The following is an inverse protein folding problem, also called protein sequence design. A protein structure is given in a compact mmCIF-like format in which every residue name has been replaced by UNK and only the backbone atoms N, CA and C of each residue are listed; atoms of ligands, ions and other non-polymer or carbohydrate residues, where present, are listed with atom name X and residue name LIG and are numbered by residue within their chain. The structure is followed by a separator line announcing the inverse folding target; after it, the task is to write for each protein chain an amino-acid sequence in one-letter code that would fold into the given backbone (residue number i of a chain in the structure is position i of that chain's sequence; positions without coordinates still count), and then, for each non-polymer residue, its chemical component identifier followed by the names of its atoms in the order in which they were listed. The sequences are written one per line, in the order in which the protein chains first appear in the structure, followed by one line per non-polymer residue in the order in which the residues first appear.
data_IF_938545000531
#
_entry.id   IF_938545000531
#
_cell.length_a   1.000
_cell.length_b   1.000
_cell.length_c   1.000
_cell.angle_alpha   90.00
_cell.angle_beta   90.00
_cell.angle_gamma   90.00
#
_symmetry.space_group_name_H-M   'P 1'
#
loop_
_entity.id
_entity.type
_entity.pdbx_description
1 polymer ?
#
# COMPACT_ATOMS: atom_id res chain seq x y z
N UNK A 1 8.33 -13.93 12.59
CA UNK A 1 9.97 -13.94 12.24
C UNK A 1 10.23 -14.06 11.03
N UNK A 2 9.91 -13.53 9.84
CA UNK A 2 10.32 -14.33 8.47
C UNK A 2 11.21 -13.35 8.42
N UNK A 3 12.35 -13.67 8.35
CA UNK A 3 13.34 -13.24 7.81
C UNK A 3 13.22 -13.36 6.09
N UNK A 4 13.31 -12.54 5.53
CA UNK A 4 13.35 -12.61 3.99
C UNK A 4 15.09 -12.52 4.09
N UNK A 5 15.24 -13.87 3.15
CA UNK A 5 16.98 -14.39 3.32
C UNK A 5 16.84 -13.53 1.45
N UNK A 6 17.65 -12.20 1.45
CA UNK A 6 17.87 -12.08 -0.13
C UNK A 6 19.43 -12.66 -0.47
N UNK A 7 18.85 -13.62 -1.11
CA UNK A 7 19.73 -14.70 -1.86
C UNK A 7 20.05 -14.31 -3.22
N UNK A 8 20.65 -13.14 -3.15
CA UNK A 8 21.19 -12.71 -4.77
C UNK A 8 22.26 -12.99 -5.65
N UNK A 9 22.17 -13.56 -6.31
CA UNK A 9 23.48 -14.18 -7.26
C UNK A 9 23.51 -12.96 -7.91
N UNK A 10 24.61 -11.98 -7.48
CA UNK A 10 25.25 -10.98 -8.15
C UNK A 10 26.40 -11.33 -9.31
N UNK A 11 25.69 -10.90 -10.61
CA UNK A 11 27.08 -11.26 -11.59
C UNK A 11 27.88 -9.65 -11.24
N UNK A 12 28.89 -9.71 -11.40
CA UNK A 12 30.19 -8.55 -10.74
C UNK A 12 30.10 -7.93 -12.34
N UNK A 13 29.83 -6.69 -12.64
CA UNK A 13 29.72 -5.70 -13.15
C UNK A 13 30.06 -4.57 -12.52
N UNK A 14 31.30 -4.00 -12.47
CA UNK A 14 31.87 -2.35 -12.36
C UNK A 14 30.84 -1.52 -11.43
N UNK A 15 31.80 -1.05 -10.22
CA UNK A 15 31.21 -0.19 -9.29
C UNK A 15 30.04 0.79 -9.23
N UNK A 16 29.23 -0.28 -8.78
CA UNK A 16 28.03 0.23 -9.02
C UNK A 16 27.54 1.01 -7.24
N UNK A 17 27.87 2.56 -7.89
CA UNK A 17 27.27 3.55 -6.25
C UNK A 17 26.30 2.92 -5.21
N UNK A 18 26.29 2.63 -4.28
CA UNK A 18 25.48 2.66 -3.56
C UNK A 18 24.85 3.50 -2.71
N UNK A 19 23.65 3.63 -2.97
CA UNK A 19 22.34 4.63 -2.40
C UNK A 19 21.81 3.93 -1.22
N UNK A 20 21.89 4.97 0.02
CA UNK A 20 21.13 4.77 0.80
C UNK A 20 19.96 5.92 0.89
N UNK A 21 18.23 5.05 1.13
CA UNK A 21 17.31 5.64 0.80
C UNK A 21 16.68 5.94 2.04
N UNK A 22 16.93 7.42 2.01
CA UNK A 22 16.95 7.93 3.55
C UNK A 22 15.90 9.06 3.16
N UNK A 23 14.73 9.35 4.29
CA UNK A 23 13.42 10.03 4.05
C UNK A 23 13.60 11.07 5.03
N UNK A 24 14.10 12.12 4.68
CA UNK A 24 14.99 13.34 5.56
C UNK A 24 13.28 13.92 5.83
N UNK A 25 12.63 13.69 5.10
CA UNK A 25 10.75 14.54 5.85
C UNK A 25 10.66 14.32 7.24
N UNK A 26 11.04 12.89 7.50
CA UNK A 26 11.12 12.42 9.12
C UNK A 26 12.76 12.78 9.61
N UNK A 27 12.20 13.90 10.89
CA UNK A 27 13.55 14.27 11.13
C UNK A 27 12.76 16.01 11.16
N UNK A 28 11.77 16.67 10.23
CA UNK A 28 11.39 18.13 10.11
C UNK A 28 10.32 18.37 11.02
N UNK A 29 9.69 19.31 11.13
CA UNK A 29 8.50 19.30 12.47
C UNK A 29 7.31 19.28 11.97
N UNK A 30 7.36 19.35 10.72
CA UNK A 30 5.97 18.69 10.00
C UNK A 30 6.40 18.81 8.37
N UNK A 31 5.65 17.68 7.97
CA UNK A 31 5.65 17.87 5.90
C UNK A 31 4.20 16.98 5.98
N UNK A 32 3.42 17.45 4.18
CA UNK A 32 2.47 16.69 4.19
C UNK A 32 2.63 16.13 2.74
N UNK A 33 1.93 14.86 2.70
CA UNK A 33 1.95 14.31 1.09
C UNK A 33 0.20 14.37 0.66
N UNK A 34 0.90 14.76 -0.30
CA UNK A 34 -1.08 15.06 -1.11
C UNK A 34 -0.97 12.73 -1.61
N UNK A 35 -2.31 12.50 -1.32
CA UNK A 35 -2.48 11.34 -1.58
C UNK A 35 -3.87 11.69 -2.79
N UNK A 36 -3.57 11.16 -3.90
CA UNK A 36 -4.17 11.19 -5.07
C UNK A 36 -4.72 9.45 -5.10
N UNK A 37 -5.90 9.00 -5.18
CA UNK A 37 -6.62 7.99 -5.13
C UNK A 37 -7.49 7.53 -6.52
N UNK A 38 -7.43 6.91 -7.54
CA UNK A 38 -7.67 7.27 -8.90
C UNK A 38 -8.35 5.40 -9.06
N UNK A 39 -9.70 5.26 -8.85
CA UNK A 39 -10.50 3.67 -9.45
C UNK A 39 -10.48 3.78 -10.48
N UNK A 40 -10.96 2.68 -11.75
CA UNK A 40 -11.10 2.96 -13.12
C UNK A 40 -11.33 1.47 -13.32
N UNK A 41 -12.66 1.12 -14.48
CA UNK A 41 -13.09 0.35 -15.14
C UNK A 41 -12.39 0.79 -16.49
N UNK A 42 -12.14 -0.25 -17.54
CA UNK A 42 -11.51 -0.21 -18.63
C UNK A 42 -12.42 -1.31 -19.36
N UNK A 43 -12.74 -0.94 -20.64
CA UNK A 43 -13.16 -2.38 -21.81
C UNK A 43 -11.44 -3.27 -22.17
N UNK A 44 -12.22 -3.90 -23.18
CA UNK A 44 -11.24 -5.11 -23.98
C UNK A 44 -10.24 -4.05 -24.62
N UNK A 45 -10.74 -2.83 -25.03
CA UNK A 45 -10.12 -1.65 -26.23
C UNK A 45 -9.49 -0.57 -25.45
N UNK A 46 -9.31 -0.64 -24.33
CA UNK A 46 -8.68 0.31 -22.88
C UNK A 46 -9.51 1.64 -22.64
N UNK A 47 -10.52 1.60 -23.51
CA UNK A 47 -11.67 2.64 -22.77
C UNK A 47 -11.69 2.63 -21.55
N UNK A 48 -11.98 3.54 -21.00
CA UNK A 48 -12.60 4.13 -19.40
C UNK A 48 -14.09 3.80 -19.73
N UNK A 49 -14.53 2.87 -18.82
CA UNK A 49 -16.21 2.81 -18.49
C UNK A 49 -16.66 3.57 -17.78
N UNK A 50 -15.56 3.61 -16.19
CA UNK A 50 -15.94 4.59 -15.62
C UNK A 50 -14.81 4.66 -14.68
N UNK A 51 -14.58 6.08 -14.35
CA UNK A 51 -12.93 6.09 -13.75
C UNK A 51 -13.60 7.18 -12.39
N UNK A 52 -13.36 6.97 -10.74
CA UNK A 52 -13.22 8.17 -9.64
C UNK A 52 -12.09 8.26 -9.44
N UNK A 53 -11.78 9.97 -8.66
CA UNK A 53 -11.01 10.04 -8.16
C UNK A 53 -11.30 10.85 -7.18
N UNK A 54 -10.26 10.97 -6.05
CA UNK A 54 -10.29 11.11 -5.11
C UNK A 54 -9.34 11.37 -3.89
N UNK A 55 -9.02 12.82 -3.66
CA UNK A 55 -7.49 13.42 -3.29
C UNK A 55 -7.71 13.89 -1.23
N UNK A 56 -6.89 13.78 -0.89
CA UNK A 56 -6.45 13.59 0.12
C UNK A 56 -5.44 14.27 1.15
N UNK A 57 -5.29 14.91 1.65
CA UNK A 57 -3.97 15.54 2.34
C UNK A 57 -3.40 14.59 3.52
N UNK A 58 -2.50 14.43 3.99
CA UNK A 58 -2.28 13.69 4.90
C UNK A 58 -0.80 14.17 5.63
N UNK A 59 -1.47 14.69 6.81
CA UNK A 59 -0.44 15.95 7.69
C UNK A 59 0.53 14.92 8.20
N UNK A 60 1.70 15.09 8.37
CA UNK A 60 2.56 14.67 9.73
C UNK A 60 3.06 15.64 10.43
N UNK A 61 2.60 15.45 12.36
CA UNK A 61 3.17 16.28 13.19
C UNK A 61 4.25 15.82 13.81
N UNK A 62 5.55 16.21 14.09
CA UNK A 62 6.06 15.97 15.13
C UNK A 62 6.00 15.74 16.36
N UNK A 63 5.99 14.95 17.30
CA UNK A 63 5.44 15.33 18.99
C UNK A 63 6.48 14.19 19.61
N UNK A 64 7.32 15.84 19.85
CA UNK A 64 8.62 16.11 20.54
C UNK A 64 10.23 15.83 19.73
N UNK A 65 11.13 16.10 20.12
CA UNK A 65 12.41 16.23 19.79
C UNK A 65 12.59 14.87 19.19
N UNK A 66 13.58 14.40 17.99
CA UNK A 66 14.53 13.80 17.14
C UNK A 66 14.88 13.30 18.18
N UNK A 67 15.33 11.42 18.35
CA UNK A 67 16.11 10.69 19.31
C UNK A 67 17.20 9.97 18.16
N UNK A 68 18.05 9.17 19.03
CA UNK A 68 18.76 8.59 18.38
C UNK A 68 17.84 7.21 18.06
N UNK A 69 17.38 6.91 18.43
CA UNK A 69 16.19 5.80 18.08
C UNK A 69 15.20 6.15 16.98
N UNK A 70 14.58 7.83 16.63
CA UNK A 70 13.83 8.11 15.65
C UNK A 70 13.05 8.88 16.00
N UNK A 71 11.53 9.37 15.56
CA UNK A 71 10.89 10.26 16.06
C UNK A 71 9.31 9.81 15.56
N UNK A 72 8.74 10.47 16.78
CA UNK A 72 7.48 10.06 16.89
C UNK A 72 6.55 11.39 15.97
N UNK A 73 5.36 11.01 15.45
CA UNK A 73 4.42 11.92 14.41
C UNK A 73 3.10 11.60 14.74
N UNK A 74 1.91 12.48 15.18
CA UNK A 74 0.80 12.62 15.19
C UNK A 74 0.54 13.08 13.21
N UNK A 75 0.01 11.97 12.83
CA UNK A 75 -0.50 11.70 11.21
C UNK A 75 -2.51 12.08 11.24
N UNK A 76 -2.57 13.10 10.50
CA UNK A 76 -3.81 13.66 10.12
C UNK A 76 -4.25 13.84 8.86
N UNK A 77 -5.56 13.48 8.43
CA UNK A 77 -6.05 13.49 7.22
C UNK A 77 -7.32 14.71 6.63
N UNK A 78 -6.84 15.38 5.60
CA UNK A 78 -7.75 16.26 5.45
C UNK A 78 -8.21 16.24 4.01
N UNK A 79 -9.18 16.85 3.61
CA UNK A 79 -10.02 16.69 2.52
C UNK A 79 -9.37 17.86 1.40
N UNK A 80 -9.55 17.29 0.02
CA UNK A 80 -8.98 18.00 -1.01
C UNK A 80 -9.28 19.77 -1.08
N UNK A 81 -10.89 19.68 -0.70
CA UNK A 81 -11.64 21.08 -0.54
C UNK A 81 -11.64 21.85 0.38
N UNK A 82 -10.86 21.49 1.28
CA UNK A 82 -10.07 22.26 2.34
C UNK A 82 -9.11 21.61 3.11
N UNK A 83 -8.02 21.90 2.66
CA UNK A 83 -6.56 21.19 3.78
C UNK A 83 -6.56 21.30 5.47
N UNK A 84 -7.60 22.27 5.58
CA UNK A 84 -7.39 22.34 7.06
C UNK A 84 -8.79 21.49 7.52
N UNK A 85 -9.62 21.31 6.96
CA UNK A 85 -10.71 20.27 7.04
C UNK A 85 -10.35 18.63 7.24
N UNK A 86 -9.42 18.07 8.62
CA UNK A 86 -9.40 16.80 8.95
C UNK A 86 -10.14 16.31 8.34
N UNK A 87 -10.50 15.43 7.54
CA UNK A 87 -11.06 13.96 7.43
C UNK A 87 -11.21 12.87 8.70
N UNK A 88 -11.80 12.46 8.61
CA UNK A 88 -11.94 10.55 8.97
C UNK A 88 -10.78 9.82 8.09
N UNK A 89 -9.98 9.29 8.98
CA UNK A 89 -9.38 8.15 8.23
C UNK A 89 -10.45 7.03 8.33
N UNK A 90 -10.81 7.23 7.18
CA UNK A 90 -12.35 6.99 6.73
C UNK A 90 -12.98 5.58 6.35
N UNK A 91 -12.22 4.50 5.62
CA UNK A 91 -12.45 4.00 5.11
C UNK A 91 -12.58 2.30 6.74
N UNK A 92 -12.30 2.64 7.91
CA UNK A 92 -12.25 1.68 9.31
C UNK A 92 -12.38 1.91 10.36
N UNK A 93 -12.82 3.55 10.49
CA UNK A 93 -13.54 3.78 11.85
C UNK A 93 -14.83 4.63 11.54
N UNK A 94 -15.88 4.30 11.84
CA UNK A 94 -17.12 5.47 11.42
C UNK A 94 -16.99 5.99 12.82
N UNK A 95 -17.15 7.55 12.29
CA UNK A 95 -17.53 7.93 13.40
C UNK A 95 -16.50 8.88 14.40
N UNK A 96 -15.44 8.87 13.96
CA UNK A 96 -13.98 9.47 15.15
C UNK A 96 -13.21 9.98 13.59
N UNK A 97 -12.49 11.21 14.16
CA UNK A 97 -11.27 11.62 13.59
C UNK A 97 -10.26 10.58 14.33
N UNK A 98 -10.09 9.75 13.96
CA UNK A 98 -8.91 9.11 13.93
C UNK A 98 -7.25 9.25 13.52
N UNK A 99 -6.79 9.94 14.80
CA UNK A 99 -5.42 10.89 15.09
C UNK A 99 -4.92 9.25 14.78
N UNK A 100 -3.86 8.82 13.75
CA UNK A 100 -2.51 7.93 14.20
C UNK A 100 -0.92 8.39 15.11
N UNK A 101 -1.11 7.84 15.86
CA UNK A 101 0.34 8.16 16.45
C UNK A 101 1.27 7.06 16.11
N UNK A 102 2.44 7.41 15.19
CA UNK A 102 3.67 6.85 14.31
C UNK A 102 4.82 7.39 15.29
N UNK A 103 5.22 5.78 15.06
CA UNK A 103 6.98 5.86 15.01
C UNK A 103 7.72 5.62 13.90
N UNK A 104 8.71 6.63 14.06
CA UNK A 104 9.72 5.83 12.52
C UNK A 104 11.41 5.81 13.59
N UNK A 105 11.91 5.21 12.56
CA UNK A 105 13.32 5.30 13.02
C UNK A 105 14.63 5.93 12.37
N UNK A 106 15.61 6.14 12.33
CA UNK A 106 16.65 7.46 12.15
C UNK A 106 16.27 7.09 10.72
N UNK A 107 16.40 6.15 9.74
CA UNK A 107 16.05 5.99 8.15
C UNK A 107 15.07 6.70 7.73
N UNK A 108 13.90 6.90 8.22
CA UNK A 108 12.55 7.04 8.08
C UNK A 108 11.62 5.96 7.87
N UNK A 109 11.79 4.45 8.36
CA UNK A 109 10.84 3.16 8.14
C UNK A 109 10.27 3.43 9.20
N UNK A 110 8.71 3.60 8.90
CA UNK A 110 7.55 3.45 10.13
C UNK A 110 8.08 1.97 10.90
N UNK A 111 8.05 1.94 12.51
CA UNK A 111 8.35 0.84 13.21
C UNK A 111 6.90 0.21 13.91
N UNK A 112 6.71 1.59 14.61
CA UNK A 112 5.34 1.53 15.10
C UNK A 112 3.95 2.27 15.19
N UNK A 113 2.53 1.58 15.35
CA UNK A 113 1.07 2.40 15.86
C UNK A 113 1.54 2.47 16.87
N UNK A 114 1.88 3.91 17.77
CA UNK A 114 1.98 3.48 18.81
C UNK A 114 0.26 3.44 19.83
N UNK A 115 -0.46 4.03 19.16
CA UNK A 115 -2.33 4.17 20.12
C UNK A 115 -2.85 3.01 19.18
N UNK A 116 -2.42 1.39 18.47
CA UNK A 116 -2.94 0.87 17.77
C UNK A 116 -3.83 0.21 18.61
N UNK A 117 -3.84 -0.03 20.02
CA UNK A 117 -4.79 -0.43 20.40
C UNK A 117 -6.29 0.44 20.64
N UNK A 118 -6.66 1.66 20.25
CA UNK A 118 -7.76 2.44 20.08
C UNK A 118 -8.13 2.31 18.78
N UNK A 119 -6.96 1.14 17.73
CA UNK A 119 -7.98 1.39 16.45
C UNK A 119 -7.99 -0.32 16.69
N UNK A 120 -7.36 -1.31 17.17
CA UNK A 120 -7.82 -2.64 17.56
C UNK A 120 -9.57 -2.42 17.97
N UNK A 121 -9.89 -1.55 19.13
CA UNK A 121 -10.85 -1.76 19.87
C UNK A 121 -12.08 -1.39 19.11
N UNK A 122 -12.09 -0.29 17.84
CA UNK A 122 -12.82 0.43 16.85
C UNK A 122 -13.03 -0.76 15.77
N UNK A 123 -11.70 -1.15 15.71
CA UNK A 123 -12.33 -2.30 14.39
C UNK A 123 -12.91 -3.52 15.11
N UNK A 124 -12.84 -4.13 16.30
CA UNK A 124 -13.65 -5.11 16.79
C UNK A 124 -14.99 -4.50 17.02
N UNK A 125 -15.47 -3.82 17.20
CA UNK A 125 -16.24 -2.72 17.94
C UNK A 125 -17.35 -2.68 16.53
N UNK A 126 -16.48 -2.20 15.19
CA UNK A 126 -17.01 -2.14 13.94
C UNK A 126 -17.64 -4.09 13.49
N UNK A 127 -17.03 -4.90 13.91
CA UNK A 127 -17.35 -6.63 13.23
C UNK A 127 -17.96 -6.15 14.12
N UNK A 128 -18.20 -6.34 15.54
CA UNK A 128 -18.90 -6.73 16.05
C UNK A 128 -20.79 -6.23 15.83
N UNK A 129 -20.63 -4.88 15.39
CA UNK A 129 -21.87 -4.26 14.40
C UNK A 129 -22.23 -5.33 13.57
N UNK A 130 -21.11 -6.04 12.58
CA UNK A 130 -21.46 -6.85 11.24
C UNK A 130 -21.89 -7.72 11.60
N UNK A 131 -21.66 -9.09 13.09
CA UNK A 131 -22.09 -9.61 13.41
C UNK A 131 -23.96 -9.49 13.86
N UNK A 132 -24.13 -8.63 14.83
CA UNK A 132 -25.37 -8.27 15.01
C UNK A 132 -26.63 -8.46 13.68
N UNK A 133 -25.63 -7.70 12.57
CA UNK A 133 -26.56 -7.55 11.50
C UNK A 133 -26.01 -8.49 10.68
N UNK A 134 -26.30 -9.74 11.21
CA UNK A 134 -25.96 -10.81 10.42
C UNK A 134 -24.76 -11.09 9.00
N UNK A 135 -24.27 -9.96 8.71
CA UNK A 135 -23.05 -10.25 7.87
C UNK A 135 -22.09 -10.87 8.38
N UNK A 136 -21.49 -11.18 9.14
CA UNK A 136 -20.68 -12.40 9.65
C UNK A 136 -20.85 -13.32 11.02
N UNK A 137 -20.28 -14.22 10.54
CA UNK A 137 -20.44 -15.25 12.10
C UNK A 137 -20.02 -14.77 12.84
N UNK A 138 -20.72 -15.14 14.68
CA UNK A 138 -19.83 -15.34 15.46
C UNK A 138 -18.35 -16.03 15.67
N UNK A 139 -18.11 -17.09 15.06
CA UNK A 139 -16.96 -17.62 15.25
C UNK A 139 -16.44 -17.15 14.06
N UNK A 140 -16.53 -16.52 12.87
CA UNK A 140 -15.52 -15.64 12.14
C UNK A 140 -14.89 -14.48 13.00
N UNK A 141 -15.67 -13.41 13.49
CA UNK A 141 -15.55 -12.58 14.74
C UNK A 141 -14.65 -13.21 15.53
N UNK A 142 -14.72 -13.87 16.38
CA UNK A 142 -13.76 -14.53 17.34
C UNK A 142 -12.35 -14.53 16.75
N UNK A 143 -12.32 -15.69 15.64
CA UNK A 143 -11.28 -15.63 15.01
C UNK A 143 -10.25 -14.55 14.42
N UNK A 144 -11.42 -13.10 13.58
CA UNK A 144 -10.51 -12.03 13.35
C UNK A 144 -9.96 -11.43 14.68
N UNK A 145 -10.97 -11.03 15.88
CA UNK A 145 -10.73 -10.35 17.18
C UNK A 145 -9.61 -11.02 17.59
N UNK A 146 -8.93 -12.31 17.42
CA UNK A 146 -7.77 -12.68 17.46
C UNK A 146 -6.87 -12.33 16.72
N UNK A 147 -6.92 -12.33 15.62
CA UNK A 147 -5.69 -11.71 15.18
C UNK A 147 -5.47 -10.14 15.03
N UNK A 148 -6.39 -9.37 15.55
CA UNK A 148 -6.11 -7.63 16.04
C UNK A 148 -5.54 -8.02 17.20
N UNK A 149 -4.99 -8.31 17.76
CA UNK A 149 -4.48 -8.86 19.03
C UNK A 149 -2.78 -8.79 18.50
N UNK A 150 -2.45 -8.07 17.64
CA UNK A 150 -1.16 -8.00 17.41
C UNK A 150 -0.81 -6.79 16.55
N UNK A 151 -0.04 -5.90 17.17
CA UNK A 151 0.03 -4.57 16.79
C UNK A 151 0.80 -4.20 15.17
N UNK A 152 1.21 -5.50 14.24
CA UNK A 152 1.66 -5.32 12.88
C UNK A 152 0.35 -5.80 12.27
N UNK A 153 -0.56 -6.37 12.95
CA UNK A 153 -1.99 -6.50 12.09
C UNK A 153 -2.70 -5.33 11.87
N UNK A 154 -3.01 -4.79 12.94
CA UNK A 154 -3.35 -3.74 12.78
C UNK A 154 -2.99 -2.33 12.41
N UNK A 155 -1.53 -2.11 12.65
CA UNK A 155 -0.96 -1.20 11.59
C UNK A 155 -0.92 -1.79 10.25
N UNK A 156 -0.84 -2.83 9.54
CA UNK A 156 -0.92 -3.19 8.33
C UNK A 156 -2.45 -2.80 7.92
N UNK A 157 -3.89 -3.12 8.84
CA UNK A 157 -5.05 -2.18 8.26
C UNK A 157 -5.33 -0.99 8.13
N UNK A 158 -4.55 -0.27 9.13
CA UNK A 158 -4.66 1.35 9.27
C UNK A 158 -4.13 2.02 8.72
N UNK A 159 -2.84 1.88 8.10
CA UNK A 159 -1.65 2.71 7.75
C UNK A 159 -1.64 1.95 6.37
N UNK A 160 -2.40 1.03 5.51
CA UNK A 160 -1.85 0.76 3.95
C UNK A 160 -1.12 1.72 3.51
N UNK A 161 -2.13 3.24 3.51
CA UNK A 161 -1.77 4.20 2.80
C UNK A 161 -0.44 5.05 3.24
N UNK A 162 0.12 5.02 4.04
CA UNK A 162 1.42 5.56 4.84
C UNK A 162 1.92 4.94 4.64
N UNK A 163 1.90 3.47 5.09
CA UNK A 163 3.74 2.66 4.68
C UNK A 163 3.98 2.65 3.63
N UNK A 164 3.42 2.32 2.60
CA UNK A 164 3.83 2.51 1.14
C UNK A 164 5.00 3.97 0.89
N UNK A 165 5.09 4.84 1.10
CA UNK A 165 5.65 5.95 1.19
C UNK A 165 7.10 6.13 1.52
N UNK A 166 6.71 5.11 3.26
CA UNK A 166 7.86 4.69 3.89
C UNK A 166 8.97 3.64 3.71
N UNK A 167 8.50 2.42 2.11
CA UNK A 167 8.88 1.16 2.48
C UNK A 167 9.92 1.34 2.40
N UNK A 168 10.49 2.01 1.33
CA UNK A 168 11.96 1.61 1.28
C UNK A 168 12.87 2.41 2.02
N UNK A 169 12.27 3.41 2.89
CA UNK A 169 13.06 4.57 3.71
C UNK A 169 14.02 3.66 4.41
N UNK A 170 15.15 3.93 4.67
CA UNK A 170 16.37 2.81 5.51
C UNK A 170 16.94 2.09 4.74
N UNK A 171 16.69 1.85 3.85
CA UNK A 171 17.24 0.82 2.80
C UNK A 171 18.43 1.07 1.58
N UNK A 172 19.07 0.25 1.63
CA UNK A 172 20.24 0.78 0.69
C UNK A 172 19.97 0.00 -0.68
N UNK A 173 20.56 0.47 -1.72
CA UNK A 173 20.41 -0.01 -3.16
C UNK A 173 21.72 0.50 -4.28
N UNK A 174 21.55 -0.41 -5.27
CA UNK A 174 22.90 0.14 -6.35
C UNK A 174 21.98 0.52 -6.84
N UNK A 175 22.60 1.18 -7.87
CA UNK A 175 22.30 2.08 -8.85
C UNK A 175 22.33 1.41 -10.19
N UNK A 176 21.63 1.24 -11.22
CA UNK A 176 21.40 0.45 -12.54
C UNK A 176 21.25 -1.30 -12.10
N UNK A 177 20.78 -1.63 -10.61
CA UNK A 177 20.68 -2.75 -10.22
C UNK A 177 19.07 -3.40 -10.52
N UNK A 178 19.47 -4.71 -10.38
CA UNK A 178 17.50 -5.17 -10.68
C UNK A 178 17.38 -6.21 -9.45
N UNK A 179 16.41 -6.17 -8.82
CA UNK A 179 16.30 -6.96 -7.44
C UNK A 179 15.37 -7.95 -7.82
N UNK A 180 15.42 -9.51 -7.88
CA UNK A 180 13.87 -10.28 -7.71
C UNK A 180 13.12 -9.77 -6.49
N UNK A 181 11.57 -9.57 -6.63
CA UNK A 181 10.69 -9.28 -5.28
C UNK A 181 9.68 -10.01 -5.69
N UNK A 182 9.21 -10.39 -3.91
CA UNK A 182 7.84 -11.32 -4.36
C UNK A 182 7.09 -10.25 -3.08
N UNK A 183 6.19 -9.81 -3.90
CA UNK A 183 4.60 -8.89 -3.64
C UNK A 183 3.75 -10.23 -2.70
N UNK A 184 3.45 -9.63 -1.14
CA UNK A 184 2.09 -10.42 -0.93
C UNK A 184 1.16 -9.28 -1.85
N UNK A 185 0.11 -10.05 -1.65
CA UNK A 185 -1.41 -9.33 -2.13
C UNK A 185 -2.47 -9.82 -2.23
N UNK A 186 -3.24 -9.47 -2.00
CA UNK A 186 -4.60 -10.33 -1.16
C UNK A 186 -5.80 -10.41 -3.04
N UNK A 187 -6.26 -11.82 -2.49
CA UNK A 187 -7.14 -12.17 -3.52
C UNK A 187 -8.40 -10.99 -3.30
N UNK A 188 -8.71 -10.44 -4.53
CA UNK A 188 -9.69 -9.63 -4.43
C UNK A 188 -11.42 -10.46 -4.08
N UNK A 189 -11.06 -11.60 -4.69
CA UNK A 189 -12.45 -12.29 -4.29
C UNK A 189 -12.32 -13.50 -2.97
N UNK A 190 -11.35 -13.77 -2.41
CA UNK A 190 -11.35 -14.38 -1.19
C UNK A 190 -10.97 -14.00 -0.29
N UNK A 191 -9.63 -12.59 -0.13
CA UNK A 191 -9.62 -12.09 0.81
C UNK A 191 -8.03 -12.33 0.82
N UNK A 192 -7.94 -13.90 0.53
CA UNK A 192 -6.41 -14.67 0.65
C UNK A 192 -5.32 -14.02 0.22
N UNK A 193 -3.86 -14.05 1.09
CA UNK A 193 -2.80 -13.63 0.86
C UNK A 193 -2.26 -14.48 -0.21
N UNK A 194 -1.89 -14.01 -1.43
CA UNK A 194 -1.04 -14.74 -1.94
C UNK A 194 0.56 -14.36 -3.07
N UNK A 195 1.29 -14.44 -3.89
CA UNK A 195 2.62 -13.66 -3.90
C UNK A 195 2.53 -13.63 -5.50
N UNK A 196 2.42 -12.32 -5.90
CA UNK A 196 3.11 -12.13 -6.91
C UNK A 196 4.71 -12.20 -7.07
N UNK A 197 5.07 -12.09 -8.31
CA UNK A 197 6.94 -12.45 -8.50
C UNK A 197 6.96 -11.14 -9.40
N UNK A 198 7.87 -10.76 -9.37
CA UNK A 198 8.30 -9.68 -10.14
C UNK A 198 9.95 -9.19 -9.70
N UNK A 199 10.16 -7.87 -10.35
CA UNK A 199 11.61 -7.18 -10.16
C UNK A 199 11.35 -6.25 -9.65
N UNK A 200 12.45 -5.34 -9.17
CA UNK A 200 12.42 -3.91 -8.97
C UNK A 200 13.96 -3.24 -9.28
N UNK A 201 13.85 -2.31 -10.71
CA UNK A 201 14.67 -1.92 -11.09
C UNK A 201 15.06 -0.39 -10.49
N UNK A 202 16.44 0.16 -10.35
CA UNK A 202 16.92 1.63 -10.19
C UNK A 202 17.22 2.03 -11.16
N UNK A 203 17.07 3.41 -11.28
CA UNK A 203 17.88 3.78 -12.53
C UNK A 203 18.08 5.70 -12.13
N UNK A 204 19.07 5.82 -12.69
CA UNK A 204 19.13 7.61 -12.70
C UNK A 204 18.30 8.23 -13.61
N UNK A 205 17.32 8.97 -13.15
CA UNK A 205 16.81 9.83 -14.03
C UNK A 205 17.85 10.54 -15.07
N UNK A 206 17.62 10.61 -16.38
CA UNK A 206 18.20 11.25 -17.79
C UNK A 206 18.56 13.17 -17.41
N UNK A 207 19.73 13.62 -16.83
CA UNK A 207 19.54 15.06 -17.10
C UNK A 207 19.09 15.74 -15.44
N UNK A 208 18.65 14.54 -14.42
CA UNK A 208 18.23 14.95 -13.19
C UNK A 208 19.25 14.36 -12.28
N UNK A 209 19.61 14.90 -11.00
CA UNK A 209 19.95 13.64 -9.86
C UNK A 209 19.16 12.83 -9.29
N UNK A 210 17.96 12.54 -9.96
CA UNK A 210 16.91 11.77 -9.19
C UNK A 210 16.79 10.42 -9.27
N UNK A 211 16.93 9.43 -9.04
CA UNK A 211 16.51 8.14 -8.63
C UNK A 211 14.90 7.75 -9.45
N UNK A 212 15.16 6.91 -9.96
CA UNK A 212 14.04 5.96 -10.59
C UNK A 212 13.59 4.39 -9.97
N UNK A 213 13.34 4.35 -8.98
CA UNK A 213 13.06 2.88 -8.49
C UNK A 213 11.32 2.53 -8.64
N UNK A 214 11.60 1.24 -9.82
CA UNK A 214 10.08 0.95 -10.47
C UNK A 214 10.12 -0.90 -10.09
N UNK A 215 9.18 -1.13 -9.58
CA UNK A 215 8.39 -2.42 -9.79
C UNK A 215 7.84 -2.93 -10.42
N UNK A 216 7.62 -3.84 -10.85
CA UNK A 216 6.72 -4.45 -11.78
C UNK A 216 6.38 -5.92 -11.42
N UNK A 217 5.63 -6.91 -10.95
CA UNK A 217 4.90 -7.54 -10.03
C UNK A 217 3.89 -8.06 -11.14
N UNK A 218 3.60 -9.48 -11.16
CA UNK A 218 2.54 -10.32 -12.54
C UNK A 218 2.25 -11.63 -11.26
N UNK A 219 1.07 -11.74 -11.76
CA UNK A 219 0.76 -13.23 -11.26
C UNK A 219 1.50 -13.95 -12.41
N UNK A 220 2.09 -15.20 -12.33
CA UNK A 220 2.45 -16.05 -12.85
C UNK A 220 1.24 -17.16 -13.25
N UNK A 221 1.77 -18.35 -13.64
CA UNK A 221 0.74 -19.24 -14.42
C UNK A 221 0.09 -19.88 -13.24
N UNK A 222 0.80 -20.26 -11.68
CA UNK A 222 -0.06 -21.13 -10.84
C UNK A 222 -0.92 -20.00 -10.08
N UNK A 223 -0.85 -19.08 -9.78
CA UNK A 223 -1.11 -17.53 -9.04
C UNK A 223 -2.51 -17.67 -10.30
N UNK A 224 -2.26 -17.09 -11.38
CA UNK A 224 -3.32 -17.13 -12.42
C UNK A 224 -4.92 -18.12 -12.65
N UNK A 225 -4.04 -19.39 -12.79
CA UNK A 225 -4.98 -20.54 -12.40
C UNK A 225 -5.79 -20.56 -11.32
N UNK A 226 -4.83 -20.29 -10.02
CA UNK A 226 -5.86 -20.01 -8.69
C UNK A 226 -6.70 -19.30 -8.35
N UNK A 227 -6.39 -17.53 -9.21
CA UNK A 227 -7.23 -16.46 -9.33
C UNK A 227 -8.71 -16.96 -10.06
N UNK A 228 -8.47 -17.90 -10.92
CA UNK A 228 -9.47 -18.15 -12.00
C UNK A 228 -10.48 -19.21 -11.31
N UNK A 229 -9.83 -20.07 -10.58
CA UNK A 229 -10.95 -20.91 -9.75
C UNK A 229 -11.58 -19.91 -8.94
N UNK A 230 -11.11 -18.76 -7.99
CA UNK A 230 -11.88 -18.40 -6.91
C UNK A 230 -11.94 -17.23 -7.72
N UNK A 231 -12.49 -16.76 -8.82
CA UNK A 231 -12.91 -15.59 -9.53
C UNK A 231 -14.38 -16.31 -10.23
N UNK A 232 -14.60 -17.63 -10.35
CA UNK A 232 -15.57 -18.71 -10.52
C UNK A 232 -16.22 -18.95 -9.47
N UNK A 233 -15.54 -19.47 -8.23
CA UNK A 233 -16.32 -19.52 -6.94
C UNK A 233 -16.72 -18.37 -6.15
N UNK A 234 -16.54 -17.38 -6.65
CA UNK A 234 -16.87 -16.15 -6.67
C UNK A 234 -18.35 -15.54 -7.30
N UNK A 235 -18.19 -15.64 -8.50
CA UNK A 235 -19.39 -15.62 -9.47
C UNK A 235 -20.56 -16.37 -9.46
N UNK A 236 -19.98 -17.44 -8.53
CA UNK A 236 -21.23 -18.66 -8.52
C UNK A 236 -21.87 -18.37 -7.00
N UNK A 237 -21.40 -18.06 -5.87
CA UNK A 237 -21.91 -17.17 -4.72
C UNK A 237 -22.52 -15.86 -5.43
N UNK A 238 -21.98 -15.13 -5.86
CA UNK A 238 -22.76 -13.76 -6.27
C UNK A 238 -24.24 -13.70 -6.96
N UNK A 239 -23.89 -14.58 -7.88
CA UNK A 239 -24.89 -14.71 -8.95
C UNK A 239 -25.87 -15.45 -8.87
N UNK A 240 -26.49 -16.64 -8.06
CA UNK A 240 -27.11 -17.40 -8.01
C UNK A 240 -26.86 -18.57 -8.97
N UNK A 241 -28.49 -19.11 -8.92
CA UNK A 241 -28.88 -20.31 -10.34
C UNK A 241 -28.87 -19.61 -11.81
N UNK A 242 -28.86 -18.09 -11.38
CA UNK A 242 -28.65 -17.02 -12.82
C UNK A 242 -27.38 -16.30 -13.62
N UNK A 243 -26.20 -17.02 -12.60
CA UNK A 243 -25.15 -16.49 -13.25
C UNK A 243 -24.77 -16.65 -14.51
N UNK A 244 -24.48 -16.29 -15.57
CA UNK A 244 -23.87 -15.93 -16.96
C UNK A 244 -23.30 -17.27 -17.07
N UNK A 245 -22.99 -18.33 -17.97
CA UNK A 245 -22.62 -19.57 -17.56
C UNK A 245 -21.21 -18.84 -18.06
N UNK A 246 -20.81 -19.99 -16.78
CA UNK A 246 -19.14 -19.84 -16.32
C UNK A 246 -18.30 -20.07 -17.20
N UNK A 247 -18.56 -20.80 -18.65
CA UNK A 247 -17.86 -21.01 -19.86
C UNK A 247 -17.59 -19.93 -20.37
N UNK A 248 -17.57 -18.55 -19.90
CA UNK A 248 -16.75 -17.40 -20.83
C UNK A 248 -15.83 -16.96 -20.24
N UNK A 249 -15.53 -17.07 -18.99
CA UNK A 249 -14.26 -16.97 -17.78
C UNK A 249 -13.09 -17.63 -18.82
N UNK A 250 -12.47 -16.63 -19.47
CA UNK A 250 -11.10 -16.75 -20.49
C UNK A 250 -9.66 -16.58 -19.63
N UNK A 251 -9.97 -16.01 -18.73
CA UNK A 251 -8.29 -15.69 -17.86
C UNK A 251 -8.88 -14.58 -17.42
N UNK A 252 -7.91 -14.63 -15.75
CA UNK A 252 -8.12 -13.95 -14.78
C UNK A 252 -6.13 -13.43 -14.68
N UNK A 253 -5.74 -11.82 -14.05
CA UNK A 253 -4.61 -11.54 -13.92
C UNK A 253 -4.50 -10.27 -12.96
N UNK A 254 -3.86 -10.20 -12.31
CA UNK A 254 -3.43 -9.62 -11.21
C UNK A 254 -2.12 -9.01 -11.88
N UNK A 255 -1.81 -7.75 -12.06
CA UNK A 255 -0.51 -7.09 -11.75
C UNK A 255 -0.36 -6.00 -11.09
N UNK A 256 0.75 -6.10 -9.97
CA UNK A 256 1.25 -4.55 -9.25
C UNK A 256 2.41 -3.96 -9.80
N UNK A 257 2.41 -2.76 -9.67
CA UNK A 257 3.52 -1.99 -10.15
C UNK A 257 3.57 -0.42 -9.63
N UNK A 258 4.82 -0.45 -9.31
CA UNK A 258 5.36 0.35 -8.09
C UNK A 258 5.89 1.23 -8.16
N UNK A 259 6.49 2.56 -8.31
CA UNK A 259 7.14 3.52 -9.07
C UNK A 259 7.50 4.66 -7.62
N UNK A 260 9.01 4.86 -7.01
CA UNK A 260 9.45 5.53 -5.79
C UNK A 260 10.42 6.68 -6.19
N UNK A 261 9.88 7.89 -6.64
CA UNK A 261 11.04 8.70 -7.26
C UNK A 261 11.74 9.80 -5.94
N UNK A 262 13.28 9.09 -5.73
CA UNK A 262 13.54 9.81 -5.07
C UNK A 262 14.54 10.55 -5.37
N UNK A 263 15.72 11.98 -4.44
CA UNK A 263 16.37 12.99 -4.89
C UNK A 263 16.83 12.76 -3.79
N UNK A 264 18.40 12.04 -4.47
CA UNK A 264 19.28 11.69 -3.40
C UNK A 264 19.79 13.12 -2.58
N UNK A 265 20.15 13.99 -2.88
CA UNK A 265 20.49 15.26 -2.56
C UNK A 265 19.99 15.81 -1.39
N UNK A 266 18.61 15.75 -1.56
CA UNK A 266 17.50 16.16 -1.03
C UNK A 266 17.67 15.15 0.61
N UNK A 267 17.57 13.74 0.04
CA UNK A 267 17.05 12.72 0.33
C UNK A 267 15.69 12.45 1.05
N UNK A 268 14.49 12.72 -0.22
CA UNK A 268 13.65 12.49 -0.15
C UNK A 268 13.05 12.17 -1.11
N UNK A 269 11.73 11.07 -0.57
CA UNK A 269 10.98 10.40 -2.01
C UNK A 269 9.51 11.78 -2.19
N UNK A 270 9.94 12.40 -3.17
CA UNK A 270 8.77 13.26 -3.22
C UNK A 270 7.85 12.84 -4.39
N UNK A 271 7.48 11.51 -4.39
CA UNK A 271 6.26 10.89 -5.39
C UNK A 271 6.93 9.59 -5.34
N UNK A 272 5.88 8.73 -4.89
CA UNK A 272 5.20 7.15 -4.96
C UNK A 272 3.83 7.12 -6.07
N UNK A 273 4.37 6.00 -6.77
CA UNK A 273 3.09 5.70 -6.93
C UNK A 273 2.93 4.01 -6.91
N UNK A 274 1.64 3.55 -6.06
CA UNK A 274 0.79 2.40 -6.50
C UNK A 274 -0.07 1.59 -8.11
N UNK A 275 -0.01 1.24 -8.33
CA UNK A 275 -0.83 0.42 -8.96
C UNK A 275 -1.13 -0.96 -9.20
N UNK A 276 -2.42 -1.19 -8.83
CA UNK A 276 -2.72 -2.53 -8.75
C UNK A 276 -4.19 -2.85 -9.68
N UNK A 277 -3.76 -3.39 -10.81
CA UNK A 277 -4.57 -3.93 -11.59
C UNK A 277 -5.37 -5.16 -11.66
N UNK A 278 -6.53 -5.66 -11.51
CA UNK A 278 -7.05 -6.79 -12.24
C UNK A 278 -7.50 -7.10 -13.92
N UNK A 279 -7.30 -7.48 -14.05
CA UNK A 279 -7.47 -8.16 -15.38
C UNK A 279 -8.55 -9.42 -15.45
N UNK A 280 -9.91 -8.96 -16.16
CA UNK A 280 -11.06 -10.35 -16.14
C UNK A 280 -11.16 -10.61 -17.75
N UNK A 281 -10.99 -11.37 -18.15
CA UNK A 281 -10.99 -11.74 -19.77
C UNK A 281 -10.87 -10.70 -20.62
N UNK A 282 -10.76 -9.48 -20.93
CA UNK A 282 -10.06 -7.94 -21.32
C UNK A 282 -10.68 -7.11 -20.96
N UNK A 283 -11.09 -7.17 -19.78
CA UNK A 283 -11.69 -5.42 -18.87
C UNK A 283 -10.68 -5.74 -17.87
N UNK A 284 -10.10 -4.70 -17.39
CA UNK A 284 -9.40 -3.93 -16.13
C UNK A 284 -10.19 -3.16 -15.39
N UNK A 285 -9.66 -3.62 -14.16
CA UNK A 285 -10.55 -2.67 -13.14
C UNK A 285 -9.34 -2.49 -12.44
N UNK A 286 -8.50 -0.97 -12.29
CA UNK A 286 -7.37 -0.89 -11.92
C UNK A 286 -7.84 0.41 -10.34
N UNK A 287 -6.29 0.15 -9.30
CA UNK A 287 -6.53 1.23 -8.66
C UNK A 287 -5.15 1.56 -8.30
N UNK A 288 -4.68 2.88 -8.85
CA UNK A 288 -3.80 3.88 -8.63
C UNK A 288 -3.92 4.74 -7.23
N UNK A 289 -2.44 4.72 -6.64
CA UNK A 289 -2.69 5.45 -5.79
C UNK A 289 -1.61 6.16 -5.70
N UNK A 290 -1.12 7.84 -5.61
CA UNK A 290 -0.20 8.27 -6.21
C UNK A 290 -0.25 9.57 -4.83
N UNK A 291 1.05 9.30 -3.84
CA UNK A 291 1.18 10.73 -3.36
C UNK A 291 2.58 11.46 -4.06
N UNK A 292 2.37 12.74 -3.30
CA UNK A 292 3.43 13.83 -3.91
C UNK A 292 3.42 14.67 -2.77
N UNK A 293 4.91 14.86 -2.51
CA UNK A 293 5.34 15.49 -1.11
C UNK A 293 5.20 17.04 -1.61
N UNK A 294 3.94 17.36 -0.69
CA UNK A 294 3.23 19.19 -0.84
C UNK A 294 3.96 19.95 -0.32
N UNK A 295 4.62 19.43 0.96
CA UNK A 295 4.89 20.55 1.54
C UNK A 295 6.03 20.02 3.07
N UNK A 296 7.33 20.92 3.45
CA UNK A 296 8.06 20.56 3.89
C UNK A 296 7.92 21.66 4.93
N UNK A 297 8.33 21.54 6.47
CA UNK A 297 8.15 22.74 7.26
C UNK A 297 9.35 22.51 8.55
N UNK A 298 10.07 23.34 8.08
CA UNK A 298 11.51 23.21 9.43
C UNK A 298 11.04 23.64 10.92
#
# INVERSE_FOLDING_TARGET
MFAILFSGVAQAQTSSDSVWLRNRSVGQSSFVYRLIRQEYITNENDYFLDAKIDTAYIHFQRMGPVTDTGSVYRVLFAHNDDPKKLIRCDSWIPGDTAELIVSFNTGGKVTHLVNWKRFRDALASSMSKQVQAGLISGAEFEEKRQTLNQEAIVRRLVMEDIQYVFHLSGDTTLIDAEYLRVKPVRSPFSGEDYYLRGSMKVKAIPGSSSLLLSAANRAESEEKQWLMQECKAYMLEQGGQDAAPLTELKGVGLNSEQEFHYEPSQRLFYRVILSDVLVINNQSRGNIRQWDLWDLYE
#
